data_IF_334501588820
#
_entry.id   IF_334501588820
#
_cell.length_a   1.000
_cell.length_b   1.000
_cell.length_c   1.000
_cell.angle_alpha   90.00
_cell.angle_beta   90.00
_cell.angle_gamma   90.00
#
_symmetry.space_group_name_H-M   'P 1'
#
loop_
_entity.id
_entity.type
_entity.pdbx_description
1 polymer ?
#
# COMPACT_ATOMS: atom_id res chain seq x y z
N UNK A 1 23.71 -12.52 -18.23
CA UNK A 1 22.53 -11.79 -17.36
C UNK A 1 22.32 -13.01 -16.45
N UNK A 2 22.65 -13.15 -14.88
CA UNK A 2 22.54 -13.99 -14.45
C UNK A 2 21.74 -13.52 -13.26
N UNK A 3 20.04 -13.23 -14.17
CA UNK A 3 18.83 -12.91 -13.79
C UNK A 3 17.92 -14.06 -12.38
N UNK A 4 18.52 -15.19 -12.24
CA UNK A 4 18.05 -16.05 -11.19
C UNK A 4 17.74 -15.24 -9.58
N UNK A 5 16.52 -15.12 -9.64
CA UNK A 5 16.00 -14.76 -7.91
C UNK A 5 17.20 -15.22 -7.22
N UNK A 6 17.38 -14.90 -5.77
CA UNK A 6 18.48 -15.56 -4.77
C UNK A 6 17.39 -16.94 -4.41
N UNK A 7 17.97 -17.65 -3.74
CA UNK A 7 17.27 -19.08 -3.27
C UNK A 7 16.71 -18.55 -2.03
N UNK A 8 14.92 -19.13 -2.10
CA UNK A 8 14.08 -18.82 -1.08
C UNK A 8 13.75 -17.28 -1.43
N UNK A 9 14.03 -16.33 -2.36
CA UNK A 9 13.17 -14.96 -2.78
C UNK A 9 12.06 -15.25 -2.88
N UNK A 10 10.81 -14.56 -2.42
CA UNK A 10 9.75 -14.12 -2.66
C UNK A 10 9.46 -13.23 -3.90
N UNK A 11 10.58 -12.98 -4.52
CA UNK A 11 10.70 -11.94 -6.12
C UNK A 11 10.33 -13.25 -7.08
N UNK A 12 9.81 -12.90 -8.01
CA UNK A 12 9.72 -13.70 -8.99
C UNK A 12 9.89 -12.89 -10.06
N UNK A 13 10.47 -13.30 -11.30
CA UNK A 13 10.34 -12.71 -12.63
C UNK A 13 9.38 -13.72 -13.54
N UNK A 14 9.07 -12.45 -14.53
CA UNK A 14 7.83 -13.63 -16.01
C UNK A 14 8.47 -12.54 -16.79
N UNK A 15 8.45 -12.99 -18.36
CA UNK A 15 8.36 -12.76 -19.23
C UNK A 15 7.11 -12.88 -20.17
N UNK A 16 7.16 -11.59 -20.38
CA UNK A 16 5.64 -11.48 -20.81
C UNK A 16 5.65 -9.82 -22.00
N UNK A 17 5.37 -10.47 -23.27
CA UNK A 17 5.42 -9.68 -24.28
C UNK A 17 6.67 -8.97 -24.89
N UNK A 18 7.53 -9.98 -24.66
CA UNK A 18 8.68 -9.88 -25.23
C UNK A 18 9.87 -8.54 -23.65
N UNK A 19 9.20 -8.46 -22.74
CA UNK A 19 10.51 -8.03 -21.73
C UNK A 19 10.12 -8.19 -20.40
N UNK A 20 11.04 -8.40 -19.61
CA UNK A 20 11.13 -9.23 -18.30
C UNK A 20 10.20 -7.95 -17.46
N UNK A 21 9.79 -8.58 -16.74
CA UNK A 21 9.09 -7.95 -15.94
C UNK A 21 9.40 -8.63 -14.16
N UNK A 22 9.84 -7.97 -13.08
CA UNK A 22 10.42 -8.31 -12.19
C UNK A 22 8.91 -7.87 -10.57
N UNK A 23 7.95 -9.27 -10.62
CA UNK A 23 7.44 -8.72 -9.53
C UNK A 23 7.53 -9.07 -8.02
N UNK A 24 7.55 -7.94 -7.07
CA UNK A 24 7.72 -8.13 -5.67
C UNK A 24 6.68 -8.43 -5.03
N UNK A 25 6.30 -9.24 -3.96
CA UNK A 25 4.84 -9.28 -3.18
C UNK A 25 5.46 -8.36 -1.84
N UNK A 26 4.34 -7.67 -1.49
CA UNK A 26 4.30 -7.11 -0.37
C UNK A 26 3.94 -8.33 0.71
N UNK A 27 4.51 -7.65 2.23
CA UNK A 27 4.85 -8.71 3.41
C UNK A 27 3.32 -8.96 3.81
N UNK A 28 2.96 -10.31 3.85
CA UNK A 28 1.87 -10.85 4.32
C UNK A 28 1.60 -10.22 5.94
N UNK A 29 0.30 -9.80 5.69
CA UNK A 29 -0.41 -9.63 7.18
C UNK A 29 -0.92 -10.58 7.48
N UNK A 30 -0.10 -10.31 9.12
CA UNK A 30 -0.88 -11.53 10.02
C UNK A 30 -2.29 -11.91 10.18
N UNK A 31 -2.61 -12.86 11.12
CA UNK A 31 -3.77 -13.06 11.43
C UNK A 31 -4.72 -12.18 12.33
N UNK A 32 -3.99 -10.96 12.77
CA UNK A 32 -4.15 -10.24 13.75
C UNK A 32 -5.39 -9.41 12.62
N UNK A 33 -5.48 -9.16 11.72
CA UNK A 33 -6.76 -8.57 10.91
C UNK A 33 -7.80 -9.25 11.05
N UNK A 34 -8.16 -10.20 11.07
CA UNK A 34 -9.39 -11.43 11.36
C UNK A 34 -9.84 -10.60 12.54
N UNK A 35 -9.15 -10.45 13.79
CA UNK A 35 -9.74 -10.18 14.88
C UNK A 35 -10.62 -8.37 14.91
N UNK A 36 -9.49 -7.41 13.98
CA UNK A 36 -9.85 -6.53 13.55
C UNK A 36 -10.70 -6.37 13.32
N UNK A 37 -11.19 -6.99 11.99
CA UNK A 37 -12.51 -7.17 11.23
C UNK A 37 -13.64 -7.83 12.00
N UNK A 38 -13.46 -8.66 12.71
CA UNK A 38 -14.55 -8.78 13.75
C UNK A 38 -14.64 -7.87 14.94
N UNK A 39 -14.28 -7.42 15.51
CA UNK A 39 -14.10 -6.11 15.61
C UNK A 39 -15.34 -5.30 15.23
N UNK A 40 -14.81 -4.40 14.11
CA UNK A 40 -15.50 -3.67 13.18
C UNK A 40 -16.46 -4.31 13.48
N UNK A 41 -16.91 -5.61 12.75
CA UNK A 41 -18.20 -6.04 12.29
C UNK A 41 -19.19 -5.74 13.47
N UNK A 42 -18.95 -6.42 14.53
CA UNK A 42 -19.19 -6.58 15.56
C UNK A 42 -19.95 -4.40 16.18
N UNK A 43 -18.73 -3.71 15.97
CA UNK A 43 -19.95 -2.61 16.35
C UNK A 43 -20.27 -1.89 15.59
N UNK A 44 -19.76 -2.19 13.85
CA UNK A 44 -20.89 -1.95 13.16
C UNK A 44 -22.31 -1.84 12.94
N UNK A 45 -22.56 -3.32 13.60
CA UNK A 45 -23.94 -3.91 14.40
C UNK A 45 -24.71 -3.18 15.29
N UNK A 46 -23.73 -2.23 16.11
CA UNK A 46 -24.25 -2.07 16.89
C UNK A 46 -24.65 -0.73 16.75
N UNK A 47 -23.33 -0.31 15.94
CA UNK A 47 -23.75 1.30 15.20
C UNK A 47 -25.13 1.26 14.42
N UNK A 48 -25.13 0.61 13.46
CA UNK A 48 -26.54 0.78 13.01
C UNK A 48 -27.89 0.68 13.63
N UNK A 49 -28.02 -0.15 14.59
CA UNK A 49 -29.18 0.00 15.52
C UNK A 49 -29.38 1.30 15.96
N UNK A 50 -28.15 2.22 16.47
CA UNK A 50 -28.28 3.35 17.12
C UNK A 50 -28.46 4.54 15.97
N UNK A 51 -28.01 4.21 14.55
CA UNK A 51 -28.41 4.82 13.48
C UNK A 51 -30.00 4.95 12.72
N UNK A 52 -30.38 3.58 13.13
CA UNK A 52 -31.62 3.35 12.32
C UNK A 52 -32.31 4.13 13.75
N UNK A 53 -32.13 4.48 15.07
CA UNK A 53 -33.00 4.38 16.11
C UNK A 53 -32.91 6.46 15.85
N UNK A 54 -31.89 6.85 16.04
CA UNK A 54 -31.76 8.22 15.44
C UNK A 54 -32.60 8.52 14.49
N UNK A 55 -32.62 7.87 12.98
CA UNK A 55 -33.52 8.46 12.11
C UNK A 55 -34.64 8.17 12.52
N UNK A 56 -35.29 7.35 12.94
CA UNK A 56 -36.49 6.93 13.53
C UNK A 56 -37.08 8.19 14.37
N UNK A 57 -36.33 8.70 15.10
CA UNK A 57 -36.72 9.95 16.09
C UNK A 57 -36.61 11.15 15.09
N UNK A 58 -35.44 11.50 14.33
CA UNK A 58 -35.38 12.32 13.58
C UNK A 58 -36.74 12.48 12.51
N UNK A 59 -37.66 11.78 12.04
CA UNK A 59 -38.71 11.80 11.53
C UNK A 59 -40.03 12.01 11.83
N UNK A 60 -40.14 11.19 13.61
CA UNK A 60 -40.96 11.88 14.77
C UNK A 60 -41.04 13.21 14.97
N UNK A 61 -39.65 13.82 15.21
CA UNK A 61 -39.42 15.45 15.53
C UNK A 61 -38.41 15.80 14.94
N UNK A 62 -38.32 16.89 14.28
CA UNK A 62 -37.70 17.55 13.35
C UNK A 62 -36.80 18.65 14.22
N UNK A 63 -35.42 17.65 14.89
CA UNK A 63 -34.62 18.21 15.59
C UNK A 63 -33.35 18.80 14.63
N UNK A 64 -32.81 19.99 14.84
CA UNK A 64 -31.98 20.37 13.93
C UNK A 64 -30.41 19.76 14.25
N UNK A 65 -30.20 19.52 15.96
CA UNK A 65 -29.46 19.10 16.52
C UNK A 65 -29.16 17.51 16.15
N UNK A 66 -30.15 16.81 15.80
CA UNK A 66 -30.07 15.31 15.74
C UNK A 66 -29.81 15.08 13.95
N UNK A 67 -29.75 16.08 13.02
CA UNK A 67 -29.53 16.36 11.80
C UNK A 67 -28.29 16.76 11.92
N UNK A 68 -27.05 17.34 12.64
CA UNK A 68 -26.09 17.30 12.71
C UNK A 68 -25.39 16.21 13.41
N UNK A 69 -25.91 15.57 13.91
CA UNK A 69 -25.11 14.44 14.79
C UNK A 69 -25.23 13.13 14.04
N UNK A 70 -26.54 13.30 13.20
CA UNK A 70 -26.61 11.89 12.31
C UNK A 70 -25.50 12.25 11.03
N UNK A 71 -25.46 13.49 10.55
CA UNK A 71 -24.51 13.64 9.74
C UNK A 71 -23.38 12.84 9.96
N UNK A 72 -22.51 13.63 11.49
CA UNK A 72 -21.18 13.25 11.83
C UNK A 72 -21.08 11.55 12.02
N UNK A 73 -22.64 11.06 12.30
CA UNK A 73 -22.30 9.60 12.76
C UNK A 73 -22.23 8.65 11.37
N UNK A 74 -23.27 9.43 10.26
CA UNK A 74 -23.14 8.23 9.03
C UNK A 74 -21.35 8.62 8.43
N UNK A 75 -20.81 9.68 8.39
CA UNK A 75 -19.61 10.05 7.70
C UNK A 75 -18.64 8.96 8.54
N UNK A 76 -18.71 8.96 10.25
CA UNK A 76 -17.52 7.87 11.13
C UNK A 76 -18.33 6.25 10.45
N UNK A 77 -19.43 6.07 10.05
CA UNK A 77 -20.07 4.80 9.86
C UNK A 77 -19.13 4.55 8.36
N UNK A 78 -19.58 5.16 7.73
CA UNK A 78 -18.79 4.99 5.87
C UNK A 78 -17.41 5.11 5.89
N UNK A 79 -16.72 5.50 7.00
CA UNK A 79 -15.22 5.79 7.23
C UNK A 79 -15.19 4.24 7.63
N UNK A 80 -15.84 3.81 8.76
CA UNK A 80 -15.35 2.38 9.19
C UNK A 80 -15.35 1.28 8.21
N UNK A 81 -16.73 1.49 7.45
CA UNK A 81 -16.96 0.30 6.11
C UNK A 81 -15.65 0.52 5.69
N UNK A 82 -15.14 1.73 5.06
CA UNK A 82 -13.56 2.05 4.24
C UNK A 82 -12.82 1.25 4.32
N UNK A 83 -12.32 1.39 5.75
CA UNK A 83 -11.85 0.78 6.84
C UNK A 83 -12.09 -1.03 6.35
N UNK A 84 -12.59 -1.29 6.69
CA UNK A 84 -12.99 -2.95 6.75
C UNK A 84 -12.62 -3.11 5.43
N UNK A 85 -13.27 -2.75 4.52
CA UNK A 85 -13.14 -2.89 3.02
C UNK A 85 -11.44 -2.85 2.97
N UNK A 86 -10.43 -1.93 2.99
CA UNK A 86 -9.15 -1.79 2.88
C UNK A 86 -8.60 -2.62 3.60
N UNK A 87 -9.61 -3.30 4.87
CA UNK A 87 -8.14 -4.23 5.46
C UNK A 87 -8.58 -5.82 4.83
N UNK A 88 -9.59 -6.28 3.99
CA UNK A 88 -10.05 -7.08 3.10
C UNK A 88 -9.39 -7.49 1.75
N UNK A 89 -9.20 -6.13 1.56
CA UNK A 89 -8.48 -5.87 -0.14
C UNK A 89 -7.37 -7.01 0.01
N UNK A 90 -7.69 -7.55 -1.50
CA UNK A 90 -6.18 -8.13 -1.69
C UNK A 90 -5.30 -7.10 -2.33
N UNK A 91 -3.55 -7.76 -1.67
CA UNK A 91 -2.91 -6.58 -1.72
C UNK A 91 -2.56 -7.57 -3.57
N UNK A 92 -2.04 -6.08 -4.63
CA UNK A 92 -1.30 -6.52 -5.79
C UNK A 92 0.53 -5.91 -5.38
N UNK A 93 0.86 -7.04 -6.34
CA UNK A 93 2.63 -6.87 -5.88
C UNK A 93 2.68 -5.72 -6.89
N UNK A 94 4.14 -5.30 -6.10
CA UNK A 94 4.97 -4.10 -6.99
C UNK A 94 5.24 -5.10 -7.96
N UNK A 95 5.58 -4.04 -9.58
CA UNK A 95 5.81 -4.75 -10.61
C UNK A 95 6.97 -3.09 -11.36
N UNK A 96 8.41 -4.44 -11.30
CA UNK A 96 8.86 -3.59 -12.34
C UNK A 96 8.88 -4.05 -13.93
N UNK A 97 8.80 -3.57 -14.68
CA UNK A 97 8.92 -4.23 -15.96
C UNK A 97 10.00 -3.20 -17.04
N UNK A 98 11.00 -4.05 -17.12
CA UNK A 98 12.23 -3.29 -17.68
C UNK A 98 12.02 -3.36 -19.20
N UNK A 99 11.69 -2.39 -19.60
CA UNK A 99 12.07 -1.72 -20.89
C UNK A 99 12.59 -0.64 -21.32
N UNK A 100 14.11 -1.28 -22.07
CA UNK A 100 14.88 -0.47 -22.48
C UNK A 100 14.17 0.77 -23.11
N UNK A 101 14.67 1.85 -23.48
CA UNK A 101 15.58 2.23 -22.52
C UNK A 101 15.10 2.89 -20.88
N UNK A 102 13.57 3.15 -20.73
CA UNK A 102 12.88 3.03 -19.47
C UNK A 102 12.71 1.95 -18.74
N UNK A 103 12.17 2.39 -17.29
CA UNK A 103 11.43 1.46 -16.50
C UNK A 103 10.67 1.61 -16.22
N UNK A 104 9.60 0.92 -16.53
CA UNK A 104 8.33 0.97 -15.96
C UNK A 104 7.55 0.39 -14.79
N UNK A 105 7.55 1.48 -13.46
CA UNK A 105 7.28 0.84 -12.08
C UNK A 105 5.85 0.99 -11.66
N UNK A 106 5.06 -0.06 -11.20
CA UNK A 106 3.39 -0.10 -10.77
C UNK A 106 3.71 -0.40 -9.40
N UNK A 107 3.53 0.55 -8.50
CA UNK A 107 3.42 0.49 -7.38
C UNK A 107 2.58 -0.31 -6.23
N UNK A 108 1.71 -0.74 -6.98
CA UNK A 108 0.90 -2.26 -6.58
C UNK A 108 -0.36 -1.45 -5.67
N UNK A 109 -0.18 -2.45 -5.32
CA UNK A 109 -1.72 -2.04 -3.53
C UNK A 109 -1.04 -2.45 -2.86
N UNK A 110 -0.28 -1.71 -1.36
CA UNK A 110 0.20 -2.24 -0.20
C UNK A 110 -1.05 -3.02 0.65
N UNK A 111 -1.15 -4.34 1.48
CA UNK A 111 -1.93 -4.41 2.36
C UNK A 111 -1.91 -2.86 3.75
N UNK A 112 -3.11 -3.10 4.03
CA UNK A 112 -3.12 -2.06 4.86
C UNK A 112 -2.51 -2.78 6.14
N UNK A 113 -1.51 -1.72 7.01
CA UNK A 113 -0.01 -1.94 7.84
C UNK A 113 -1.46 -1.79 9.04
N UNK A 114 -1.53 -2.28 10.41
CA UNK A 114 -1.93 -2.67 11.44
C UNK A 114 -1.47 -1.71 12.63
N UNK A 115 -0.20 -1.92 12.42
CA UNK A 115 0.84 -1.18 13.66
C UNK A 115 0.69 -0.07 13.86
N UNK A 116 0.07 0.08 14.93
CA UNK A 116 -0.54 1.22 15.91
C UNK A 116 1.11 1.74 16.51
N UNK A 117 1.68 2.88 15.75
CA UNK A 117 2.55 3.80 16.50
C UNK A 117 3.19 4.70 16.59
N UNK A 118 2.91 5.17 17.83
CA UNK A 118 3.06 6.82 17.66
C UNK A 118 3.86 7.85 16.51
N UNK A 119 5.01 6.80 15.57
CA UNK A 119 5.82 7.65 14.57
C UNK A 119 5.00 7.76 13.46
N UNK A 120 4.00 7.30 13.34
CA UNK A 120 3.73 6.42 12.06
C UNK A 120 2.26 7.23 11.38
N UNK A 121 1.83 8.53 12.21
CA UNK A 121 0.25 8.85 11.87
C UNK A 121 -0.02 9.02 10.34
N UNK A 122 1.27 10.19 9.68
CA UNK A 122 1.57 10.57 8.07
C UNK A 122 1.56 9.32 7.13
N UNK A 123 2.04 8.29 7.81
CA UNK A 123 2.32 7.01 7.06
C UNK A 123 1.22 6.38 6.70
N UNK A 124 0.44 5.85 8.09
CA UNK A 124 -1.44 5.35 8.31
C UNK A 124 -1.91 6.00 6.97
N UNK A 125 -2.15 7.65 7.34
CA UNK A 125 -3.00 7.55 6.02
C UNK A 125 -2.83 7.80 4.52
N UNK A 126 -1.44 7.50 4.53
CA UNK A 126 -0.70 7.76 3.17
C UNK A 126 -1.30 6.08 2.69
N UNK A 127 -1.26 4.77 3.46
CA UNK A 127 -0.92 4.01 2.88
C UNK A 127 -3.05 3.56 2.65
N UNK A 128 -3.53 4.33 3.97
CA UNK A 128 -4.80 4.06 3.90
C UNK A 128 -5.62 4.48 2.75
N UNK A 129 -4.94 5.83 2.22
CA UNK A 129 -5.33 6.50 0.87
C UNK A 129 -4.55 5.96 -0.62
N UNK A 130 -3.51 5.45 -0.05
CA UNK A 130 -2.52 4.85 -1.33
C UNK A 130 -3.87 3.96 -2.70
N UNK A 131 -2.98 4.83 -3.52
CA UNK A 131 -3.48 4.25 -5.53
C UNK A 131 -2.96 3.59 -5.87
N UNK A 132 -3.11 2.75 -6.64
CA UNK A 132 -1.79 2.06 -7.74
C UNK A 132 -1.60 3.37 -8.55
N UNK A 133 -0.43 2.96 -8.92
CA UNK A 133 0.25 4.51 -9.65
C UNK A 133 1.20 3.68 -10.75
N UNK A 134 1.30 3.52 -12.00
CA UNK A 134 2.04 3.81 -13.15
C UNK A 134 2.90 4.63 -13.17
N UNK A 135 4.23 4.48 -12.84
CA UNK A 135 5.50 5.43 -13.02
C UNK A 135 6.67 4.64 -13.98
N UNK A 136 6.89 5.67 -15.07
CA UNK A 136 7.74 5.37 -16.21
C UNK A 136 8.95 6.26 -15.76
N UNK A 137 10.56 5.87 -15.58
CA UNK A 137 11.25 6.00 -15.32
C UNK A 137 12.10 6.21 -16.43
N UNK A 138 12.73 7.32 -16.68
CA UNK A 138 13.86 7.54 -17.72
C UNK A 138 15.55 6.86 -17.36
N UNK A 139 15.98 6.59 -18.09
CA UNK A 139 17.53 6.17 -18.23
C UNK A 139 17.99 7.20 -16.92
N UNK A 140 17.85 8.42 -17.16
CA UNK A 140 18.64 9.32 -16.23
C UNK A 140 17.63 9.25 -15.23
N UNK A 141 17.02 9.29 -14.56
CA UNK A 141 16.19 8.93 -13.54
C UNK A 141 16.73 7.48 -12.90
N UNK A 142 16.90 6.53 -13.48
CA UNK A 142 17.82 5.25 -13.52
C UNK A 142 19.14 5.46 -12.48
N UNK A 143 19.88 6.15 -13.07
CA UNK A 143 21.02 6.56 -12.52
C UNK A 143 21.05 7.62 -11.08
N UNK A 144 20.16 7.77 -10.53
CA UNK A 144 19.75 8.47 -9.66
C UNK A 144 19.64 6.88 -8.48
N UNK A 145 19.12 5.97 -9.16
CA UNK A 145 18.85 4.76 -7.92
C UNK A 145 19.94 4.39 -7.56
N UNK A 146 19.81 4.42 -5.96
CA UNK A 146 20.23 4.31 -4.83
C UNK A 146 19.65 3.52 -3.78
N UNK A 147 20.80 3.16 -2.60
CA UNK A 147 20.22 2.23 -1.76
C UNK A 147 20.71 3.04 -0.78
N UNK A 148 19.93 3.36 0.56
CA UNK A 148 19.73 4.24 1.38
C UNK A 148 19.50 3.64 2.75
N UNK A 149 20.72 4.03 3.60
CA UNK A 149 20.49 2.96 4.81
C UNK A 149 19.66 3.96 5.61
N UNK A 150 18.49 3.06 6.56
CA UNK A 150 17.79 3.90 7.56
C UNK A 150 17.66 3.31 8.21
N UNK A 151 16.95 4.03 9.88
CA UNK A 151 16.69 2.92 11.20
C UNK A 151 16.30 2.16 10.77
N UNK A 152 15.34 1.56 9.84
CA UNK A 152 14.51 0.47 9.46
C UNK A 152 15.19 -0.37 8.61
N UNK A 153 16.29 -0.28 8.28
CA UNK A 153 16.99 -0.73 6.72
C UNK A 153 17.24 -0.36 5.55
N UNK A 154 17.68 -0.91 4.67
CA UNK A 154 18.17 -0.71 3.61
C UNK A 154 17.02 -0.44 2.63
N UNK A 155 17.00 0.60 2.15
CA UNK A 155 15.78 1.15 1.47
C UNK A 155 16.25 1.34 -0.37
N UNK A 156 15.74 1.01 -1.65
CA UNK A 156 15.72 1.31 -2.90
C UNK A 156 14.94 2.16 -3.33
N UNK A 157 15.73 3.58 -3.17
CA UNK A 157 15.21 4.81 -3.96
C UNK A 157 15.64 5.18 -5.27
N UNK A 158 14.34 5.48 -6.11
CA UNK A 158 14.92 6.46 -7.29
C UNK A 158 14.81 8.08 -6.89
N UNK A 159 15.49 8.89 -7.41
CA UNK A 159 14.74 10.50 -7.17
C UNK A 159 14.19 10.70 -9.03
N UNK A 160 12.90 10.99 -8.38
CA UNK A 160 12.33 11.87 -9.65
C UNK A 160 11.75 13.41 -9.38
N UNK A 161 12.53 14.41 -9.96
CA UNK A 161 12.30 15.55 -9.63
C UNK A 161 12.53 15.97 -7.81
N UNK A 162 11.97 16.70 -7.39
CA UNK A 162 12.07 16.88 -6.16
C UNK A 162 11.65 15.42 -5.44
N UNK A 163 10.82 14.47 -5.60
CA UNK A 163 10.11 13.54 -4.99
C UNK A 163 11.47 12.02 -4.92
N UNK A 164 11.44 11.28 -3.91
CA UNK A 164 11.72 10.40 -3.43
C UNK A 164 10.97 8.93 -3.35
N UNK A 165 11.31 8.57 -4.58
CA UNK A 165 10.26 7.06 -4.89
C UNK A 165 10.79 5.77 -4.43
N UNK A 166 10.85 4.89 -3.34
CA UNK A 166 10.87 4.19 -2.29
C UNK A 166 9.94 2.78 -3.67
N UNK A 167 11.14 1.69 -4.25
CA UNK A 167 11.13 0.64 -4.93
C UNK A 167 11.32 -0.78 -3.90
N UNK A 168 10.28 -1.68 -4.27
CA UNK A 168 10.51 -3.05 -3.87
C UNK A 168 10.36 -2.68 -2.06
N UNK A 169 9.04 -1.87 -1.67
CA UNK A 169 9.41 -1.36 -0.25
C UNK A 169 9.23 -3.32 0.67
N UNK A 170 8.32 -4.18 -0.35
CA UNK A 170 7.63 -5.50 0.35
C UNK A 170 9.15 -6.30 0.89
N UNK A 171 10.24 -6.53 -0.31
CA UNK A 171 11.26 -6.83 -0.11
C UNK A 171 12.04 -7.02 1.06
N UNK A 172 12.89 -7.75 1.35
CA UNK A 172 13.93 -7.84 2.55
C UNK A 172 15.09 -7.10 2.15
N UNK A 173 16.45 -7.13 2.91
CA UNK A 173 17.20 -5.71 2.56
C UNK A 173 18.14 -6.72 1.63
N UNK A 174 18.30 -7.79 1.59
CA UNK A 174 18.86 -8.88 0.66
C UNK A 174 18.60 -8.91 -0.72
N UNK A 175 17.07 -8.91 -0.98
CA UNK A 175 16.49 -9.07 -2.25
C UNK A 175 16.22 -7.45 -2.33
N UNK A 176 16.64 -6.18 -1.76
CA UNK A 176 16.59 -4.77 -2.20
C UNK A 176 18.59 -4.75 -3.18
N UNK A 177 19.03 -5.44 -2.51
CA UNK A 177 20.80 -5.46 -2.35
C UNK A 177 20.75 -6.12 -4.36
N UNK A 178 20.07 -7.26 -4.11
CA UNK A 178 20.23 -7.91 -5.40
C UNK A 178 19.55 -7.45 -6.42
N UNK A 179 18.27 -6.75 -6.64
CA UNK A 179 17.11 -5.96 -6.92
C UNK A 179 18.01 -4.64 -7.36
N UNK A 180 18.86 -3.84 -6.99
CA UNK A 180 19.98 -3.17 -6.92
C UNK A 180 21.06 -3.01 -8.07
N UNK A 181 21.93 -4.29 -7.56
CA UNK A 181 22.32 -4.72 -8.71
C UNK A 181 22.33 -5.68 -10.07
N UNK A 182 21.13 -5.59 -9.79
CA UNK A 182 20.39 -6.28 -11.02
C UNK A 182 19.78 -5.15 -12.10
N UNK A 183 19.25 -4.25 -11.67
CA UNK A 183 18.82 -2.66 -12.50
C UNK A 183 19.91 -1.90 -12.56
N UNK A 184 21.01 -2.06 -11.61
CA UNK A 184 22.08 -1.44 -12.14
C UNK A 184 22.81 -2.29 -13.24
N UNK A 185 22.64 -3.23 -13.32
CA UNK A 185 23.65 -4.28 -14.70
C UNK A 185 22.94 -3.65 -15.90
N UNK A 186 21.41 -3.65 -15.89
CA UNK A 186 20.75 -3.63 -17.08
C UNK A 186 20.57 -1.97 -17.60
N UNK A 187 20.64 -0.68 -16.60
CA UNK A 187 20.37 0.50 -16.82
C UNK A 187 21.96 1.24 -16.96
N UNK A 188 23.10 1.01 -16.51
CA UNK A 188 24.41 1.32 -16.25
C UNK A 188 25.62 0.69 -17.09
#
# INVERSE_FOLDING_TARGET
MNTTPLSGSQITIHYNDGYQTIVVPHKKVGAFRYFVGAFFLLWLGGWSVGWVTAVSQLLNAMEPFLLVWLAGWSLGGVFAIYILYRLFRKSVPEQLQLRLPNLIFDTGVPPLDLKFGTRYSVDYWKSLLHRRKKIEFTLLEMKSMRLRETDSGNRLTIDRGADCIDIAAGATEVEREWLYATLKDVYW
#
